data_IF_432071171191
#
_entry.id   IF_432071171191
#
_cell.length_a   1.000
_cell.length_b   1.000
_cell.length_c   1.000
_cell.angle_alpha   90.00
_cell.angle_beta   90.00
_cell.angle_gamma   90.00
#
_symmetry.space_group_name_H-M   'P 1'
#
loop_
_entity.id
_entity.type
_entity.pdbx_description
1 polymer ?
#
# COMPACT_ATOMS: atom_id res chain seq x y z
N UNK A 1 -11.74 -4.08 7.35
CA UNK A 1 -11.39 -5.12 6.95
C UNK A 1 -9.89 -5.19 8.05
N UNK A 2 -10.16 -6.37 9.01
CA UNK A 2 -8.99 -6.49 9.71
C UNK A 2 -7.91 -7.84 9.50
N UNK A 3 -6.73 -7.49 9.74
CA UNK A 3 -5.99 -8.94 9.36
C UNK A 3 -5.03 -8.35 10.29
N UNK A 4 -4.33 -9.66 10.87
CA UNK A 4 -3.13 -9.86 11.64
C UNK A 4 -2.37 -10.36 10.36
N UNK A 5 -0.73 -10.22 10.02
CA UNK A 5 0.18 -11.15 9.02
C UNK A 5 1.39 -10.55 9.59
N UNK A 6 2.32 -11.49 9.32
CA UNK A 6 3.62 -10.58 9.06
C UNK A 6 4.03 -10.88 7.37
N UNK A 7 4.87 -10.38 6.95
CA UNK A 7 5.68 -10.53 5.28
C UNK A 7 6.80 -11.35 6.02
N UNK A 8 6.84 -12.65 5.25
CA UNK A 8 7.93 -13.59 5.31
C UNK A 8 9.03 -13.60 4.21
N UNK A 9 8.42 -12.53 2.75
CA UNK A 9 9.51 -12.39 2.35
C UNK A 9 9.13 -11.47 1.19
N UNK A 10 10.03 -11.05 0.68
CA UNK A 10 10.19 -9.89 -0.82
C UNK A 10 11.11 -9.91 -1.57
N UNK A 11 10.97 -9.68 -3.22
CA UNK A 11 11.90 -9.74 -3.78
C UNK A 11 13.14 -9.18 -3.72
N UNK A 12 14.41 -9.90 -3.83
CA UNK A 12 15.44 -9.49 -3.27
C UNK A 12 16.53 -8.51 -4.45
N UNK A 13 16.12 -8.68 -5.82
CA UNK A 13 16.87 -8.29 -6.95
C UNK A 13 16.23 -7.47 -7.98
N UNK A 14 16.21 -6.01 -7.87
CA UNK A 14 15.76 -5.64 -8.83
C UNK A 14 17.08 -4.81 -9.63
N UNK A 15 17.11 -4.65 -11.16
CA UNK A 15 18.21 -3.88 -11.82
C UNK A 15 18.26 -2.32 -11.73
N UNK A 16 16.75 -1.59 -10.66
CA UNK A 16 16.87 -0.33 -10.56
C UNK A 16 16.25 -0.51 -9.21
N UNK A 17 16.79 -0.43 -8.48
CA UNK A 17 16.81 -0.58 -6.76
C UNK A 17 16.46 0.76 -5.95
N UNK A 18 16.37 2.23 -6.82
CA UNK A 18 16.21 3.18 -6.47
C UNK A 18 14.85 3.29 -6.62
N UNK A 19 14.40 2.69 -7.50
CA UNK A 19 12.50 2.91 -7.87
C UNK A 19 12.13 2.74 -6.77
N UNK A 20 10.31 3.23 -6.45
CA UNK A 20 9.86 3.47 -5.43
C UNK A 20 9.27 2.19 -5.30
N UNK A 21 8.88 0.76 -5.86
CA UNK A 21 8.51 -0.08 -6.02
C UNK A 21 9.54 -1.47 -5.78
N UNK A 22 10.65 -1.29 -6.16
CA UNK A 22 11.48 -2.12 -5.66
C UNK A 22 11.65 -2.80 -4.44
N UNK A 23 11.61 -3.79 -4.05
CA UNK A 23 11.64 -4.59 -3.06
C UNK A 23 10.39 -4.46 -1.78
N UNK A 24 9.46 -4.05 -2.25
CA UNK A 24 7.97 -3.69 -1.83
C UNK A 24 6.95 -4.75 -2.00
N UNK A 25 5.89 -4.80 -1.27
CA UNK A 25 4.90 -5.61 -1.94
C UNK A 25 3.66 -5.12 -0.81
N UNK A 26 2.28 -5.00 -1.57
CA UNK A 26 1.12 -4.20 -1.11
C UNK A 26 0.43 -5.65 -0.10
N UNK A 27 -0.02 -5.62 0.90
CA UNK A 27 -0.26 -6.53 1.78
C UNK A 27 -1.74 -6.25 2.13
N UNK A 28 -2.56 -5.12 2.02
CA UNK A 28 -4.00 -4.86 1.88
C UNK A 28 -3.95 -3.60 0.66
N UNK A 29 -5.41 -3.46 0.67
CA UNK A 29 -5.92 -2.29 -0.33
C UNK A 29 -7.55 -2.08 -0.07
N UNK A 30 -7.67 -0.97 -0.52
CA UNK A 30 -8.89 -0.85 -1.08
C UNK A 30 -8.88 -0.25 -2.35
N UNK A 31 -10.00 -0.94 -3.28
CA UNK A 31 -9.92 -0.51 -5.41
C UNK A 31 -11.22 -0.19 -5.18
N UNK A 32 -10.64 0.89 -6.28
CA UNK A 32 -12.36 1.35 -6.86
C UNK A 32 -12.45 -0.22 -7.84
N UNK A 33 -13.88 -0.15 -8.18
CA UNK A 33 -14.27 -0.71 -9.39
C UNK A 33 -14.07 0.25 -10.52
N UNK A 34 -13.52 -0.60 -12.32
CA UNK A 34 -13.05 0.16 -13.08
C UNK A 34 -14.46 0.15 -13.78
N UNK A 35 -15.48 1.39 -14.24
CA UNK A 35 -16.23 1.61 -15.23
C UNK A 35 -16.00 1.74 -16.49
N UNK A 36 -16.65 1.25 -17.57
CA UNK A 36 -16.69 0.95 -19.00
C UNK A 36 -16.71 2.84 -19.47
N UNK A 37 -17.88 3.56 -18.38
CA UNK A 37 -17.52 4.83 -18.62
C UNK A 37 -17.39 5.88 -17.35
N UNK A 38 -16.20 6.49 -17.30
CA UNK A 38 -16.15 7.35 -16.14
C UNK A 38 -16.57 9.02 -16.56
N UNK A 39 -17.20 9.19 -17.48
CA UNK A 39 -18.00 10.56 -17.28
C UNK A 39 -18.21 11.29 -16.21
N UNK A 40 -18.30 10.39 -15.89
CA UNK A 40 -19.51 10.79 -13.85
C UNK A 40 -17.64 11.50 -13.37
N UNK A 41 -16.58 11.39 -13.43
CA UNK A 41 -15.51 11.36 -12.87
C UNK A 41 -15.08 10.53 -12.06
N UNK A 42 -15.67 9.09 -11.96
CA UNK A 42 -15.81 8.22 -10.85
C UNK A 42 -15.59 6.79 -12.14
N UNK A 43 -14.69 5.75 -11.08
CA UNK A 43 -14.74 4.59 -11.86
C UNK A 43 -13.55 4.12 -12.37
N UNK A 44 -12.05 5.42 -11.95
CA UNK A 44 -10.80 4.91 -12.78
C UNK A 44 -10.28 3.96 -12.50
N UNK A 45 -11.06 2.91 -11.75
CA UNK A 45 -9.92 1.91 -10.92
C UNK A 45 -8.79 2.20 -9.98
N UNK A 46 -9.03 2.96 -9.33
CA UNK A 46 -7.60 3.54 -8.65
C UNK A 46 -8.43 3.02 -7.33
N UNK A 47 -6.79 3.40 -6.70
CA UNK A 47 -6.71 3.02 -4.79
C UNK A 47 -6.42 3.81 -4.10
N UNK A 48 -7.70 3.70 -3.28
CA UNK A 48 -7.96 4.75 -2.23
C UNK A 48 -6.94 4.62 -1.29
N UNK A 49 -6.23 3.29 -0.78
CA UNK A 49 -5.63 2.81 -0.31
C UNK A 49 -4.77 1.32 -0.59
N UNK A 50 -3.34 1.25 -0.28
CA UNK A 50 -2.36 0.58 -0.68
C UNK A 50 -1.54 0.45 0.80
N UNK A 51 -1.76 -0.62 1.45
CA UNK A 51 -1.04 -1.15 2.64
C UNK A 51 0.83 -1.17 1.82
N UNK A 52 1.43 -1.38 2.28
CA UNK A 52 2.49 -1.25 1.37
C UNK A 52 4.00 -1.92 3.24
N UNK A 53 4.78 -2.81 2.41
CA UNK A 53 5.83 -3.20 3.35
C UNK A 53 6.72 -3.32 2.20
N UNK A 54 8.19 -2.71 2.49
CA UNK A 54 9.10 -2.26 2.06
C UNK A 54 10.37 -2.83 2.54
N UNK A 55 11.46 -3.62 2.13
CA UNK A 55 12.36 -3.68 2.46
C UNK A 55 13.90 -4.13 1.92
N UNK A 56 14.77 -3.10 2.06
CA UNK A 56 16.41 -3.46 1.36
C UNK A 56 16.77 -4.71 1.51
N UNK A 57 17.17 -5.60 0.36
CA UNK A 57 18.09 -6.70 0.45
C UNK A 57 19.16 -6.96 1.89
N UNK A 58 19.53 -5.88 2.40
CA UNK A 58 21.02 -5.53 3.08
C UNK A 58 21.21 -4.87 4.49
N UNK A 59 19.21 -5.07 5.00
CA UNK A 59 18.75 -4.47 5.85
C UNK A 59 17.84 -5.30 6.73
N UNK A 60 18.04 -5.24 7.58
CA UNK A 60 17.43 -6.38 8.72
C UNK A 60 15.91 -5.97 8.63
N UNK A 61 15.42 -5.13 8.87
CA UNK A 61 13.89 -4.34 9.20
C UNK A 61 13.29 -3.31 7.90
N UNK A 62 12.44 -4.09 7.63
CA UNK A 62 11.41 -3.17 6.70
C UNK A 62 10.67 -1.96 7.17
N UNK A 63 10.14 -1.37 6.38
CA UNK A 63 9.19 -0.43 6.49
C UNK A 63 7.27 -0.20 6.12
N UNK A 64 6.86 -0.04 7.19
CA UNK A 64 5.18 -0.16 6.52
C UNK A 64 4.77 1.64 6.62
N UNK A 65 4.25 1.77 5.05
CA UNK A 65 3.63 2.56 5.17
C UNK A 65 2.39 2.34 4.40
N UNK A 66 1.36 3.59 4.42
CA UNK A 66 0.12 3.07 3.46
C UNK A 66 0.03 4.59 2.78
N UNK A 67 -0.70 4.04 1.11
CA UNK A 67 -0.60 5.49 0.22
C UNK A 67 -2.18 5.50 -0.36
N UNK A 68 -2.77 6.51 -0.73
CA UNK A 68 -3.80 6.99 -1.05
C UNK A 68 -3.49 7.31 -2.59
N UNK A 69 -4.06 6.95 -3.77
CA UNK A 69 -3.95 7.42 -5.27
C UNK A 69 -4.50 7.88 -5.43
N UNK A 70 -5.11 9.48 -5.61
CA UNK A 70 -5.35 10.63 -6.28
C UNK A 70 -6.60 9.50 -7.29
N UNK A 71 -8.15 10.28 -7.29
CA UNK A 71 -8.71 9.49 -8.35
C UNK A 71 -8.95 10.58 -9.33
N UNK A 72 -8.22 10.66 -10.30
CA UNK A 72 -7.87 11.10 -11.58
C UNK A 72 -7.56 9.68 -12.70
N UNK A 73 -8.05 10.08 -14.33
CA UNK A 73 -7.66 9.77 -15.33
C UNK A 73 -6.16 8.93 -14.98
N UNK A 74 -6.31 7.48 -15.87
CA UNK A 74 -4.68 7.16 -16.37
C UNK A 74 -3.73 8.49 -16.69
N UNK A 75 -3.96 8.76 -17.37
CA UNK A 75 -3.07 9.56 -18.23
C UNK A 75 -2.99 11.42 -17.67
N UNK A 76 -3.27 11.25 -16.89
CA UNK A 76 -3.29 12.52 -15.73
C UNK A 76 -2.19 12.94 -15.28
N UNK A 77 -1.15 13.77 -15.43
CA UNK A 77 -0.12 13.76 -14.41
C UNK A 77 -0.14 13.86 -12.86
N UNK A 78 -0.85 14.33 -12.46
CA UNK A 78 -1.48 14.66 -11.26
C UNK A 78 -1.56 13.86 -10.64
N UNK A 79 -2.64 12.03 -11.84
CA UNK A 79 -2.57 10.66 -11.17
C UNK A 79 -1.58 10.05 -9.90
N UNK A 80 -0.95 10.46 -8.72
CA UNK A 80 0.32 9.66 -8.02
C UNK A 80 -0.34 9.31 -6.76
N UNK A 81 0.34 7.86 -6.17
CA UNK A 81 0.49 8.05 -5.03
C UNK A 81 0.93 9.14 -3.99
N UNK A 82 0.00 9.20 -3.13
CA UNK A 82 0.79 10.41 -1.47
C UNK A 82 0.86 8.90 -0.43
N UNK A 83 2.29 9.22 0.40
CA UNK A 83 2.81 8.05 0.85
C UNK A 83 2.50 8.30 2.46
N UNK A 84 2.06 8.27 3.13
CA UNK A 84 1.70 7.96 4.64
C UNK A 84 2.71 7.06 5.73
N UNK A 85 3.40 7.40 6.28
CA UNK A 85 4.81 6.34 7.24
C UNK A 85 3.04 5.73 8.37
N UNK A 86 3.84 4.85 8.58
CA UNK A 86 3.43 3.83 9.99
C UNK A 86 4.77 3.58 10.88
N UNK A 87 5.69 2.65 9.85
CA UNK A 87 6.62 2.47 11.39
C UNK A 87 8.16 2.53 9.65
N UNK A 88 8.91 3.00 10.34
CA UNK A 88 10.43 3.19 9.39
C UNK A 88 10.02 4.16 8.40
N UNK A 89 10.63 3.95 7.08
CA UNK A 89 10.53 5.24 6.76
C UNK A 89 9.35 4.82 4.76
N UNK A 90 9.54 5.99 4.49
CA UNK A 90 8.80 5.98 3.18
C UNK A 90 9.58 5.51 1.60
N UNK A 91 8.94 5.40 0.71
CA UNK A 91 10.08 4.56 -0.56
C UNK A 91 10.95 5.49 -1.20
N UNK A 92 11.46 6.90 -0.49
CA UNK A 92 12.54 7.62 -0.66
C UNK A 92 13.25 7.84 0.15
N UNK A 93 13.24 7.09 1.40
CA UNK A 93 14.43 6.75 2.34
C UNK A 93 15.00 6.00 2.22
N UNK A 94 15.74 5.52 1.52
CA UNK A 94 16.43 4.04 1.46
C UNK A 94 17.43 4.33 2.89
N UNK A 95 17.32 4.83 4.36
CA UNK A 95 18.04 4.63 4.97
C UNK A 95 17.63 3.55 5.67
N UNK A 96 17.95 2.42 6.40
CA UNK A 96 18.08 1.37 7.60
C UNK A 96 16.91 1.95 8.36
N UNK A 97 15.99 1.50 8.31
CA UNK A 97 14.67 1.58 9.55
C UNK A 97 15.29 1.40 10.99
N UNK A 98 16.23 0.44 10.95
CA UNK A 98 16.66 -0.05 12.28
C UNK A 98 15.31 -0.56 13.31
N UNK A 99 15.78 0.08 14.76
CA UNK A 99 15.00 -0.21 15.52
C UNK A 99 12.85 0.39 15.81
N UNK A 100 13.22 1.05 14.26
CA UNK A 100 12.07 1.88 14.07
C UNK A 100 11.07 0.90 12.66
N UNK A 101 11.75 0.23 12.28
CA UNK A 101 10.85 -0.99 11.43
C UNK A 101 10.62 -1.87 12.01
N UNK A 102 10.31 -3.04 10.64
CA UNK A 102 9.65 -4.75 11.04
C UNK A 102 10.25 -5.10 10.40
N UNK A 103 10.64 -6.43 11.24
CA UNK A 103 11.69 -7.55 10.39
C UNK A 103 10.60 -8.44 9.86
N UNK A 104 10.98 -9.29 8.78
CA UNK A 104 10.56 -10.11 8.10
C UNK A 104 10.06 -11.43 8.93
N UNK A 105 9.06 -11.60 9.31
CA UNK A 105 8.43 -12.63 10.19
C UNK A 105 7.63 -12.09 10.88
N UNK A 106 7.85 -10.88 11.02
CA UNK A 106 7.41 -10.20 12.47
C UNK A 106 6.14 -9.89 12.19
N UNK A 107 4.72 -10.13 12.94
CA UNK A 107 3.66 -9.92 12.83
C UNK A 107 3.23 -8.43 13.53
N UNK A 108 2.45 -8.04 12.30
CA UNK A 108 1.70 -6.60 12.63
C UNK A 108 0.19 -7.03 12.27
N UNK A 109 -0.42 -6.22 12.60
CA UNK A 109 -2.32 -5.93 12.49
C UNK A 109 -2.32 -4.49 11.74
N UNK A 110 -3.35 -4.70 10.64
CA UNK A 110 -4.30 -3.59 10.73
C UNK A 110 -5.78 -3.31 10.45
N UNK A 111 -6.72 -2.47 11.15
CA UNK A 111 -7.58 -2.46 10.42
C UNK A 111 -8.26 -1.40 9.65
N UNK A 112 -8.84 -1.44 8.42
CA UNK A 112 -9.35 -0.33 7.66
C UNK A 112 -11.39 -0.71 7.82
N UNK A 113 -11.27 0.21 8.53
CA UNK A 113 -12.76 0.39 8.69
C UNK A 113 -13.73 2.03 8.33
N UNK A 114 -14.02 1.67 7.72
CA UNK A 114 -15.01 2.76 6.69
C UNK A 114 -16.09 3.16 7.01
N UNK A 115 -16.64 4.14 7.46
CA UNK A 115 -17.01 4.31 8.10
C UNK A 115 -18.07 5.59 7.57
N UNK A 116 -18.90 5.74 7.43
CA UNK A 116 -20.18 6.76 6.79
C UNK A 116 -18.57 6.88 5.46
N UNK A 117 -18.41 8.50 5.89
CA UNK A 117 -17.13 8.92 4.54
C UNK A 117 -15.97 8.81 4.84
N UNK A 118 -15.70 8.13 5.94
CA UNK A 118 -13.87 8.06 6.75
C UNK A 118 -13.73 6.78 6.99
N UNK A 119 -12.48 6.87 5.83
CA UNK A 119 -11.62 5.91 6.39
C UNK A 119 -10.85 5.80 7.64
N UNK A 120 -11.05 4.77 8.36
CA UNK A 120 -10.18 4.95 9.73
C UNK A 120 -9.00 3.53 9.38
N UNK A 121 -7.69 4.16 9.74
CA UNK A 121 -7.15 3.18 9.96
C UNK A 121 -6.13 2.94 10.84
N UNK A 122 -5.90 1.72 11.31
CA UNK A 122 -5.55 1.41 12.50
C UNK A 122 -4.47 0.17 12.42
N UNK A 123 -3.06 0.80 12.89
CA UNK A 123 -1.59 -0.23 12.79
C UNK A 123 -1.17 -0.71 14.14
N UNK A 124 -1.12 -1.64 14.51
CA UNK A 124 -0.89 -2.75 15.50
C UNK A 124 0.48 -3.25 15.47
N UNK A 125 1.37 -3.00 16.39
CA UNK A 125 2.72 -4.22 16.85
C UNK A 125 2.94 -4.04 17.83
N UNK A 126 3.13 -4.79 18.71
CA UNK A 126 3.64 -5.22 19.52
C UNK A 126 5.36 -4.30 20.14
N UNK A 127 6.05 -4.57 19.07
CA UNK A 127 7.23 -3.69 19.64
C UNK A 127 7.19 -1.87 19.58
N UNK A 128 5.92 -1.57 18.42
CA UNK A 128 6.22 -0.24 17.61
C UNK A 128 5.12 0.26 18.06
N UNK A 129 4.37 -0.21 19.30
CA UNK A 129 3.12 0.34 19.14
C UNK A 129 1.94 0.40 18.39
N UNK A 130 0.74 1.35 18.50
CA UNK A 130 -0.03 1.75 17.33
C UNK A 130 0.23 3.17 16.47
N UNK A 131 -0.63 2.90 15.66
CA UNK A 131 -0.75 4.09 14.58
C UNK A 131 -1.58 4.42 14.10
N UNK A 132 -2.40 5.62 13.98
CA UNK A 132 -3.92 5.67 13.32
C UNK A 132 -4.17 7.19 12.26
N UNK A 133 -4.51 6.67 11.52
CA UNK A 133 -4.93 8.24 10.33
C UNK A 133 -6.56 8.00 10.59
N UNK A 134 -6.98 8.92 9.64
CA UNK A 134 -8.40 9.07 9.48
C UNK A 134 -8.26 9.86 7.85
N UNK A 135 -9.12 9.91 7.46
CA UNK A 135 -8.85 10.29 5.95
C UNK A 135 -10.50 10.25 5.49
N UNK A 136 -10.68 11.10 5.00
CA UNK A 136 -12.54 11.31 4.13
C UNK A 136 -12.22 11.07 2.42
N UNK A 137 -12.97 9.59 2.44
CA UNK A 137 -13.08 9.41 0.54
C UNK A 137 -14.03 9.85 0.17
N UNK A 138 -14.94 11.32 0.76
CA UNK A 138 -15.75 11.92 0.29
C UNK A 138 -15.59 13.79 -0.48
N UNK A 139 -14.38 13.85 0.01
CA UNK A 139 -13.49 15.61 0.32
C UNK A 139 -12.19 15.00 -0.14
N UNK A 140 -11.18 15.62 -0.93
CA UNK A 140 -10.24 15.91 -1.50
C UNK A 140 -9.01 16.66 0.02
N UNK A 141 -9.60 16.76 0.97
CA UNK A 141 -8.70 16.48 2.53
C UNK A 141 -8.00 15.61 3.08
N UNK A 142 -6.51 15.78 2.60
CA UNK A 142 -5.39 14.56 2.69
C UNK A 142 -5.56 13.94 4.24
N UNK A 143 -4.80 13.32 4.77
CA UNK A 143 -4.56 12.62 6.09
C UNK A 143 -4.06 13.77 6.85
N UNK A 144 -3.30 14.46 6.48
CA UNK A 144 -2.62 15.96 7.37
C UNK A 144 -3.56 17.19 7.52
N UNK A 145 -5.16 17.02 7.03
CA UNK A 145 -6.15 18.20 6.80
C UNK A 145 -5.93 19.14 5.81
N UNK A 146 -4.96 18.76 4.90
CA UNK A 146 -4.68 19.88 4.12
C UNK A 146 -5.34 19.75 3.02
N UNK A 147 -5.94 20.67 1.93
CA UNK A 147 -6.56 20.72 0.87
C UNK A 147 -5.78 19.69 -0.45
N UNK A 148 -5.75 19.24 -0.73
CA UNK A 148 -4.85 18.99 -2.08
C UNK A 148 -6.00 19.13 -3.41
N UNK A 149 -5.95 20.53 -3.74
CA UNK A 149 -6.01 20.75 -4.99
C UNK A 149 -6.15 20.14 -6.67
N UNK A 150 -5.13 19.17 -6.18
CA UNK A 150 -4.81 18.41 -8.10
C UNK A 150 -6.07 17.31 -8.12
N UNK A 151 -6.54 16.45 -6.54
CA UNK A 151 -7.32 15.84 -6.52
C UNK A 151 -8.56 15.68 -6.96
N UNK A 152 -9.55 14.71 -7.28
CA UNK A 152 -10.84 15.30 -7.16
C UNK A 152 -11.64 15.60 -6.04
N UNK A 153 -12.16 16.52 -6.26
CA UNK A 153 -13.15 17.42 -5.01
C UNK A 153 -13.82 16.21 -4.27
N UNK A 154 -14.36 15.32 -4.79
CA UNK A 154 -15.39 14.69 -3.99
C UNK A 154 -14.71 13.19 -4.08
N UNK A 155 -12.85 12.87 -3.84
CA UNK A 155 -11.99 12.21 -3.89
C UNK A 155 -12.73 10.70 -4.42
N UNK A 156 -13.19 9.50 -3.97
CA UNK A 156 -13.73 8.18 -3.89
C UNK A 156 -15.20 8.44 -3.73
N UNK A 157 -15.75 9.52 -3.72
CA UNK A 157 -17.41 9.72 -2.90
C UNK A 157 -18.66 9.11 -3.60
N UNK A 158 -18.35 8.92 -5.16
CA UNK A 158 -19.20 8.59 -5.98
C UNK A 158 -18.38 7.09 -6.89
N UNK A 159 -17.51 6.62 -6.15
CA UNK A 159 -16.85 5.46 -6.53
C UNK A 159 -17.44 4.26 -5.89
N UNK A 160 -17.47 3.18 -6.71
CA UNK A 160 -18.24 1.33 -5.71
C UNK A 160 -16.74 1.08 -5.78
N UNK A 161 -16.36 0.92 -4.28
CA UNK A 161 -15.22 0.05 -3.63
C UNK A 161 -15.19 -1.43 -3.39
N UNK A 162 -14.28 -2.09 -3.35
CA UNK A 162 -13.80 -3.21 -2.51
C UNK A 162 -12.50 -3.63 -1.90
N UNK A 163 -12.45 -4.56 -0.49
CA UNK A 163 -11.32 -4.35 -0.41
C UNK A 163 -10.25 -5.61 -0.74
N UNK A 164 -9.13 -5.60 -0.56
CA UNK A 164 -8.15 -6.45 -1.37
C UNK A 164 -7.23 -6.85 -0.16
N UNK A 165 -6.44 -7.72 -0.07
CA UNK A 165 -5.81 -8.44 0.88
C UNK A 165 -4.94 -9.94 0.28
N UNK A 166 -3.70 -9.69 0.43
CA UNK A 166 -2.85 -11.29 0.25
C UNK A 166 -1.41 -10.65 0.23
N UNK A 167 -0.62 -10.64 -0.62
CA UNK A 167 0.53 -10.49 -1.23
C UNK A 167 0.44 -10.14 -2.73
N UNK A 168 0.84 -8.76 -2.83
CA UNK A 168 0.74 -7.70 -4.24
C UNK A 168 2.04 -7.78 -4.28
N UNK A 169 2.88 -7.78 -4.65
CA UNK A 169 4.61 -7.69 -5.35
C UNK A 169 4.54 -6.76 -6.46
N UNK A 170 5.14 -5.86 -5.74
CA UNK A 170 5.46 -4.50 -6.70
C UNK A 170 6.27 -4.28 -7.39
N UNK A 171 7.45 -5.75 -7.44
CA UNK A 171 8.78 -5.32 -7.96
C UNK A 171 8.23 -6.42 -9.66
N UNK A 172 7.87 -5.31 -10.27
CA UNK A 172 7.65 -5.91 -11.78
C UNK A 172 9.08 -5.96 -12.32
N UNK A 173 9.12 -7.10 -13.41
CA UNK A 173 10.09 -6.99 -14.54
C UNK A 173 10.17 -6.16 -15.60
N UNK A 174 9.51 -5.20 -16.04
CA UNK A 174 9.34 -4.14 -16.58
C UNK A 174 10.72 -3.50 -15.93
N UNK A 175 11.30 -2.62 -17.18
CA UNK A 175 12.24 -1.36 -17.34
C UNK A 175 11.54 -0.25 -18.11
N UNK A 176 12.10 0.66 -17.74
CA UNK A 176 12.12 2.16 -18.52
C UNK A 176 11.87 3.24 -17.16
N UNK A 177 12.07 2.80 -16.05
CA UNK A 177 12.01 4.03 -15.12
C UNK A 177 10.90 4.26 -14.95
N UNK A 178 10.56 5.57 -14.03
CA UNK A 178 8.94 6.11 -13.53
C UNK A 178 9.05 5.29 -11.90
N UNK A 179 8.21 5.32 -11.87
CA UNK A 179 7.66 5.26 -10.04
C UNK A 179 8.21 3.50 -10.15
N UNK A 180 7.33 2.80 -11.10
CA UNK A 180 6.79 1.24 -11.11
C UNK A 180 7.83 0.29 -11.97
N UNK A 181 8.73 0.76 -12.21
CA UNK A 181 9.68 -0.26 -13.13
C UNK A 181 10.99 -0.62 -12.58
N UNK A 182 10.89 -0.95 -11.90
CA UNK A 182 12.17 -1.61 -10.91
C UNK A 182 12.71 -2.62 -11.95
N UNK A 183 12.75 -3.78 -12.82
CA UNK A 183 13.36 -4.23 -13.34
C UNK A 183 13.54 -5.39 -12.56
N UNK A 184 12.60 -5.73 -12.29
CA UNK A 184 12.96 -7.27 -10.74
C UNK A 184 13.10 -8.51 -11.47
N UNK A 185 14.14 -9.66 -10.94
CA UNK A 185 14.49 -10.46 -12.18
C UNK A 185 13.73 -11.65 -12.10
N UNK A 186 12.46 -11.75 -11.90
CA UNK A 186 11.78 -13.16 -11.53
C UNK A 186 11.50 -13.01 -13.24
N UNK A 187 11.40 -14.88 -13.43
CA UNK A 187 11.91 -15.26 -14.84
C UNK A 187 10.14 -16.09 -14.88
N UNK A 188 9.59 -16.21 -14.00
CA UNK A 188 8.23 -16.91 -14.29
C UNK A 188 8.35 -18.53 -13.98
N UNK A 189 9.32 -19.04 -13.87
CA UNK A 189 9.87 -20.67 -13.33
C UNK A 189 10.16 -20.25 -11.85
N UNK A 190 8.86 -20.84 -10.87
CA UNK A 190 8.58 -21.28 -9.65
C UNK A 190 10.19 -21.22 -8.79
N UNK A 191 10.73 -22.20 -9.61
CA UNK A 191 12.02 -23.42 -8.95
C UNK A 191 13.05 -21.97 -8.86
N UNK A 192 13.14 -21.50 -10.11
CA UNK A 192 13.92 -20.78 -10.11
C UNK A 192 13.84 -19.50 -9.26
N UNK A 193 12.98 -18.47 -9.34
CA UNK A 193 12.36 -17.23 -8.65
C UNK A 193 12.85 -17.78 -6.92
N UNK A 194 12.00 -19.05 -6.92
CA UNK A 194 12.50 -19.17 -4.94
C UNK A 194 13.66 -19.13 -4.50
N UNK A 195 14.44 -20.10 -5.57
CA UNK A 195 16.01 -19.91 -5.53
C UNK A 195 16.63 -19.11 -5.65
N UNK A 196 16.38 -18.18 -6.63
CA UNK A 196 16.61 -16.71 -6.34
C UNK A 196 16.44 -15.45 -5.67
N UNK A 197 14.97 -16.13 -4.63
CA UNK A 197 14.79 -14.97 -4.14
C UNK A 197 13.56 -14.16 -4.82
N UNK A 198 13.32 -14.01 -6.00
CA UNK A 198 12.35 -13.26 -6.74
C UNK A 198 10.78 -13.44 -6.51
N UNK A 199 10.24 -13.58 -5.17
CA UNK A 199 9.25 -13.53 -5.19
C UNK A 199 8.94 -12.60 -3.98
N UNK A 200 7.27 -12.13 -3.32
CA UNK A 200 7.09 -11.94 -2.48
C UNK A 200 6.33 -13.34 -1.31
N UNK A 201 6.43 -12.93 -0.31
CA UNK A 201 5.13 -13.69 0.63
C UNK A 201 5.11 -13.49 1.89
N UNK A 202 3.55 -13.73 1.98
CA UNK A 202 3.32 -13.16 3.97
C UNK A 202 2.12 -14.07 3.82
N UNK A 203 2.43 -14.55 5.69
CA UNK A 203 1.38 -15.42 6.31
C UNK A 203 0.26 -14.41 7.07
N UNK A 204 -1.31 -14.70 6.96
CA UNK A 204 -2.23 -14.07 6.96
C UNK A 204 -2.70 -14.91 8.72
N UNK A 205 -2.61 -14.89 9.34
CA UNK A 205 -2.60 -15.74 10.84
C UNK A 205 -4.37 -15.08 10.91
N UNK A 206 -4.87 -13.99 10.77
CA UNK A 206 -6.29 -13.44 10.57
C UNK A 206 -6.36 -12.87 9.46
N UNK A 207 -7.52 -12.86 9.24
CA UNK A 207 -8.11 -12.02 7.85
C UNK A 207 -10.38 -12.10 7.82
N UNK A 208 -10.76 -10.95 8.61
CA UNK A 208 -11.62 -10.45 8.54
C UNK A 208 -12.36 -9.10 8.00
N UNK A 209 -13.17 -9.57 7.27
CA UNK A 209 -14.20 -8.41 6.46
C UNK A 209 -15.64 -8.01 7.06
N UNK A 210 -16.11 -7.39 7.31
CA UNK A 210 -17.19 -6.93 8.06
C UNK A 210 -17.76 -5.42 8.23
N UNK A 211 -19.17 -5.64 8.29
CA UNK A 211 -19.54 -3.71 8.02
C UNK A 211 -18.50 -3.16 9.51
N UNK A 212 -18.86 -1.65 8.88
CA UNK A 212 -18.22 -1.02 9.55
C UNK A 212 -18.51 -0.49 10.88
N UNK A 213 -17.88 0.22 11.83
CA UNK A 213 -18.78 0.12 13.14
C UNK A 213 -18.31 2.22 13.36
N UNK A 214 -18.99 2.63 14.04
CA UNK A 214 -18.36 3.81 14.60
C UNK A 214 -17.09 3.70 15.12
N UNK A 215 -16.03 4.92 15.17
CA UNK A 215 -14.97 5.20 15.51
C UNK A 215 -14.99 5.11 17.03
N UNK A 216 -13.63 4.68 17.68
CA UNK A 216 -14.03 4.20 19.18
C UNK A 216 -13.83 6.27 19.34
N UNK A 217 -14.49 6.82 20.70
CA UNK A 217 -14.60 7.99 20.82
C UNK A 217 -13.46 8.40 22.14
#
# INVERSE_FOLDING_TARGET
>A
LDATLQVDHVARRAENPDVKAAFSAVVGQIHAVKYDNTGSGFGYGNEPLKIFYKKFPDQETGSVFWTYERNLPKDDPNRTDIAYPVWGNLWTNNTDPGKAGIALGEPFSYTVNVHENTMYLTFENDAQGTVEYALNLANNVDANGKIDLLDNRYSYGGGSLYFKAGIYNQCSTKTGGGFWYAGCKGSGDWAEDKANGDYAQATFSALKARPSTPPNQ
#
